data_IF_380600858803
#
_entry.id   IF_380600858803
#
_cell.length_a   1.000
_cell.length_b   1.000
_cell.length_c   1.000
_cell.angle_alpha   90.00
_cell.angle_beta   90.00
_cell.angle_gamma   90.00
#
_symmetry.space_group_name_H-M   'P 1'
#
loop_
_entity.id
_entity.type
_entity.pdbx_description
1 polymer ?
#
# COMPACT_ATOMS: atom_id res chain seq x y z
N UNK A 1 -16.47 -17.25 5.77
CA UNK A 1 -15.90 -16.64 6.79
C UNK A 1 -14.61 -15.75 7.12
N UNK A 2 -14.91 -14.67 6.22
CA UNK A 2 -14.14 -13.54 6.88
C UNK A 2 -13.48 -13.12 7.84
N UNK A 3 -11.60 -14.44 8.37
CA UNK A 3 -11.49 -13.59 9.92
C UNK A 3 -11.61 -11.82 10.35
N UNK A 4 -12.77 -11.36 10.69
CA UNK A 4 -12.28 -10.03 11.17
C UNK A 4 -11.15 -10.09 12.31
N UNK A 5 -10.03 -9.44 11.76
CA UNK A 5 -9.59 -8.63 12.16
C UNK A 5 -9.25 -7.20 12.94
N UNK A 6 -9.73 -7.42 14.37
CA UNK A 6 -9.66 -6.49 14.60
C UNK A 6 -8.94 -5.89 15.90
N UNK A 7 -7.78 -5.05 15.83
CA UNK A 7 -6.93 -4.37 16.23
C UNK A 7 -6.95 -4.37 17.78
N UNK A 8 -6.40 -4.61 18.95
CA UNK A 8 -6.24 -4.38 20.20
C UNK A 8 -6.32 -2.33 20.14
N UNK A 9 -7.05 -1.96 21.10
CA UNK A 9 -6.69 -0.25 21.53
C UNK A 9 -5.48 0.16 21.34
N UNK A 10 -4.59 -0.39 22.54
CA UNK A 10 -3.42 -0.82 22.31
C UNK A 10 -2.35 -1.13 21.55
N UNK A 11 -2.67 -1.52 20.74
CA UNK A 11 -1.90 -1.94 19.09
C UNK A 11 -2.34 -0.36 18.19
N UNK A 12 -3.49 -0.10 18.30
CA UNK A 12 -3.91 1.11 17.31
C UNK A 12 -3.18 2.37 17.95
N UNK A 13 -2.73 2.46 18.85
CA UNK A 13 -2.04 3.73 19.55
C UNK A 13 -0.78 3.37 19.13
N UNK A 14 -0.07 2.68 18.92
CA UNK A 14 1.27 2.34 18.47
C UNK A 14 1.72 1.97 16.83
N UNK A 15 0.53 2.06 16.16
CA UNK A 15 0.56 2.01 14.85
C UNK A 15 1.59 4.00 14.42
N UNK A 16 2.61 3.20 13.75
CA UNK A 16 3.37 4.47 12.96
C UNK A 16 2.57 4.30 11.40
N UNK A 17 1.89 5.45 11.26
CA UNK A 17 1.03 5.13 9.97
C UNK A 17 2.58 6.52 9.45
N UNK A 18 2.24 7.34 9.60
CA UNK A 18 3.83 8.44 9.06
C UNK A 18 4.74 7.64 8.86
N UNK A 19 5.20 6.35 9.69
CA UNK A 19 6.37 5.92 9.34
C UNK A 19 5.92 4.72 7.81
N UNK A 20 4.66 4.20 7.52
CA UNK A 20 4.07 3.68 6.61
C UNK A 20 4.28 4.89 5.00
N UNK A 21 3.89 5.93 5.59
CA UNK A 21 3.39 6.80 4.43
C UNK A 21 4.77 7.11 4.25
N UNK A 22 5.50 7.61 4.63
CA UNK A 22 7.37 8.05 4.68
C UNK A 22 8.19 6.44 3.89
N UNK A 23 7.43 5.24 4.17
CA UNK A 23 8.17 4.24 3.25
C UNK A 23 7.09 4.01 1.78
N UNK A 24 6.28 4.27 1.50
CA UNK A 24 5.23 4.34 0.19
C UNK A 24 5.87 5.67 -0.62
N UNK A 25 6.19 7.21 0.30
CA UNK A 25 6.65 7.95 -0.63
C UNK A 25 8.43 7.41 -0.85
N UNK A 26 8.92 6.75 -0.22
CA UNK A 26 10.83 6.30 -0.64
C UNK A 26 10.09 5.42 -1.61
N UNK A 27 9.55 4.19 -1.72
CA UNK A 27 9.08 3.33 -2.57
C UNK A 27 9.01 4.20 -3.74
N UNK A 28 7.85 5.12 -3.65
CA UNK A 28 7.79 5.85 -5.32
C UNK A 28 8.91 6.59 -5.79
N UNK A 29 9.60 7.34 -4.53
CA UNK A 29 10.94 8.08 -5.75
C UNK A 29 11.93 7.41 -5.86
N UNK A 30 12.35 5.96 -5.32
CA UNK A 30 13.05 5.49 -6.28
C UNK A 30 12.57 4.69 -7.40
N UNK A 31 11.77 4.29 -7.20
CA UNK A 31 10.94 3.79 -8.98
C UNK A 31 11.19 4.80 -9.67
N UNK A 32 11.07 6.19 -9.87
CA UNK A 32 10.70 7.23 -10.36
C UNK A 32 11.92 7.39 -11.22
N UNK A 33 13.19 7.56 -9.82
CA UNK A 33 14.53 7.59 -10.28
C UNK A 33 14.91 6.29 -10.83
N UNK A 34 14.35 5.44 -10.80
CA UNK A 34 15.13 4.02 -11.52
C UNK A 34 14.49 4.46 -13.33
N UNK A 35 13.46 5.10 -13.40
CA UNK A 35 12.89 5.07 -14.72
C UNK A 35 13.55 6.54 -15.47
N UNK A 36 13.93 7.04 -14.44
CA UNK A 36 14.94 8.52 -15.18
C UNK A 36 16.06 7.74 -15.72
N UNK A 37 16.66 6.69 -14.54
CA UNK A 37 17.88 6.00 -15.06
C UNK A 37 18.43 4.93 -16.54
N UNK A 38 17.17 4.47 -16.70
CA UNK A 38 17.33 3.38 -17.52
C UNK A 38 16.36 4.01 -19.29
N UNK A 39 15.75 5.35 -19.15
CA UNK A 39 15.62 6.67 -20.02
C UNK A 39 16.78 7.17 -19.89
N UNK A 40 17.70 7.76 -19.10
CA UNK A 40 18.78 8.34 -19.51
C UNK A 40 19.93 7.73 -20.27
N UNK A 41 20.16 6.21 -19.68
CA UNK A 41 21.17 5.76 -20.69
C UNK A 41 20.82 4.99 -22.12
N UNK A 42 19.13 5.13 -22.18
CA UNK A 42 18.80 4.81 -23.69
C UNK A 42 19.29 6.09 -24.66
N UNK A 43 18.79 7.40 -24.04
CA UNK A 43 19.13 8.72 -24.70
C UNK A 43 20.64 8.90 -25.05
N UNK A 44 21.33 8.52 -23.95
CA UNK A 44 22.81 8.93 -24.21
C UNK A 44 23.37 8.04 -25.46
N UNK A 45 22.62 6.85 -25.49
CA UNK A 45 23.17 5.59 -27.06
C UNK A 45 22.85 6.60 -28.05
N UNK A 46 21.23 7.09 -28.18
CA UNK A 46 20.53 8.33 -28.84
C UNK A 46 21.61 9.37 -29.82
N UNK A 47 22.07 9.67 -28.60
CA UNK A 47 23.09 10.94 -28.97
C UNK A 47 24.46 10.87 -29.05
N UNK A 48 25.05 9.75 -29.26
CA UNK A 48 26.64 9.67 -29.94
C UNK A 48 26.57 8.48 -31.25
N UNK A 49 24.91 8.65 -31.71
CA UNK A 49 24.83 8.28 -33.17
C UNK A 49 25.56 9.36 -33.83
N UNK A 50 25.98 10.50 -33.65
CA UNK A 50 26.94 11.98 -34.27
C UNK A 50 27.73 11.14 -34.66
N UNK A 51 28.77 10.35 -33.50
CA UNK A 51 30.25 10.41 -33.52
C UNK A 51 30.37 8.59 -33.71
N UNK A 52 29.39 7.93 -33.36
CA UNK A 52 29.42 6.81 -33.70
C UNK A 52 28.63 5.93 -33.97
N UNK A 53 28.74 4.75 -35.54
CA UNK A 53 27.95 4.47 -36.50
C UNK A 53 28.22 3.07 -36.58
N UNK A 54 27.63 2.59 -37.70
CA UNK A 54 27.83 1.11 -38.33
C UNK A 54 27.45 -0.09 -37.29
N UNK A 55 27.76 -1.23 -37.71
CA UNK A 55 26.93 -2.40 -37.24
C UNK A 55 27.07 -2.86 -35.60
N UNK A 56 28.13 -2.07 -35.15
CA UNK A 56 28.40 -2.01 -33.34
C UNK A 56 27.63 -1.14 -33.30
N UNK A 57 27.64 0.02 -33.47
CA UNK A 57 26.75 0.50 -33.29
C UNK A 57 25.35 0.10 -32.87
N UNK A 58 24.90 -0.15 -34.30
CA UNK A 58 23.16 -0.73 -34.33
C UNK A 58 23.02 -1.71 -33.40
N UNK A 59 23.64 -2.79 -33.19
CA UNK A 59 23.73 -4.19 -32.14
C UNK A 59 24.17 -3.51 -30.96
N UNK A 60 25.06 -2.29 -30.20
CA UNK A 60 24.93 -1.95 -28.97
C UNK A 60 23.66 -0.89 -28.61
N UNK A 61 23.07 -0.55 -29.61
CA UNK A 61 21.79 0.59 -29.24
C UNK A 61 20.36 -0.53 -29.02
N UNK A 62 20.32 -1.41 -30.28
CA UNK A 62 19.57 -3.06 -29.65
C UNK A 62 19.58 -3.22 -28.77
N UNK A 63 20.62 -3.50 -28.47
CA UNK A 63 20.34 -4.15 -26.65
C UNK A 63 20.52 -3.32 -25.62
N UNK A 64 20.41 -1.91 -25.98
CA UNK A 64 20.06 -0.91 -24.81
C UNK A 64 18.68 -0.52 -24.96
N UNK A 65 17.83 -0.24 -26.43
CA UNK A 65 16.93 -0.82 -25.93
C UNK A 65 15.69 -1.74 -25.91
N UNK A 66 16.57 -2.76 -26.01
CA UNK A 66 15.94 -4.02 -25.32
C UNK A 66 15.84 -4.14 -23.63
N UNK A 67 17.39 -3.75 -23.40
CA UNK A 67 17.37 -3.30 -21.55
C UNK A 67 16.47 -2.39 -20.86
N UNK A 68 16.30 -1.12 -21.93
CA UNK A 68 15.26 -0.14 -21.49
C UNK A 68 13.62 -0.36 -21.39
N UNK A 69 13.39 -1.43 -22.54
CA UNK A 69 11.83 -2.49 -22.51
C UNK A 69 11.16 -2.61 -21.56
N UNK A 70 12.40 -3.76 -21.19
CA UNK A 70 12.66 -4.72 -20.08
C UNK A 70 12.29 -4.43 -18.87
N UNK A 71 13.28 -2.93 -18.61
CA UNK A 71 13.10 -2.43 -17.19
C UNK A 71 12.07 -1.53 -17.00
N UNK A 72 11.54 -1.20 -18.16
CA UNK A 72 10.60 -0.03 -18.31
C UNK A 72 9.01 -1.04 -17.49
N UNK A 73 9.55 -2.30 -17.67
CA UNK A 73 8.23 -3.70 -17.57
C UNK A 73 8.12 -3.70 -15.94
N UNK A 74 9.58 -3.55 -14.88
CA UNK A 74 9.88 -3.81 -13.90
C UNK A 74 9.27 -2.43 -13.18
N UNK A 75 9.42 -0.87 -13.97
CA UNK A 75 8.88 0.12 -13.24
C UNK A 75 7.50 0.15 -13.26
N UNK A 76 6.66 -0.32 -14.16
CA UNK A 76 5.31 -0.09 -14.52
C UNK A 76 4.60 -1.40 -12.62
N UNK A 77 5.27 -2.61 -12.73
CA UNK A 77 4.95 -3.55 -11.60
C UNK A 77 5.21 -3.18 -10.38
N UNK A 78 6.33 -2.04 -9.77
CA UNK A 78 6.79 -1.37 -9.05
C UNK A 78 5.82 -0.27 -8.61
N UNK A 79 5.38 0.08 -9.54
CA UNK A 79 4.43 1.50 -9.90
C UNK A 79 3.17 1.18 -8.91
N UNK A 80 2.29 0.51 -9.74
CA UNK A 80 1.18 -0.17 -9.10
C UNK A 80 1.08 -0.25 -7.23
N UNK A 81 2.21 -0.73 -6.42
CA UNK A 81 2.15 -0.63 -5.00
C UNK A 81 1.91 0.81 -4.44
N UNK A 82 3.31 2.12 -4.72
CA UNK A 82 2.93 2.90 -3.97
C UNK A 82 1.88 3.97 -4.24
N UNK A 83 1.27 3.73 -5.32
CA UNK A 83 0.38 4.46 -5.99
C UNK A 83 -0.84 3.65 -5.01
N UNK A 84 -1.71 2.23 -5.50
CA UNK A 84 -2.38 1.68 -3.74
C UNK A 84 -2.28 2.17 -2.95
N UNK A 85 -0.89 1.73 -2.22
CA UNK A 85 -0.70 2.58 -0.91
C UNK A 85 -1.22 3.28 -0.40
N UNK A 86 -0.73 4.54 -1.32
CA UNK A 86 -0.95 6.40 -0.69
C UNK A 86 -2.53 6.01 -0.26
N UNK A 87 -3.19 5.99 -1.24
CA UNK A 87 -4.67 6.06 -0.91
C UNK A 87 -5.71 5.35 0.86
N UNK A 88 -4.50 4.32 0.43
CA UNK A 88 -4.90 3.17 1.51
C UNK A 88 -4.25 3.79 2.75
N UNK A 89 -3.51 4.39 2.82
CA UNK A 89 -2.63 4.62 4.27
C UNK A 89 -3.21 5.63 5.01
N UNK A 90 -3.80 6.90 3.87
CA UNK A 90 -4.52 8.06 4.12
C UNK A 90 -5.79 6.97 4.78
N UNK A 91 -6.23 6.86 4.37
CA UNK A 91 -7.92 5.88 4.80
C UNK A 91 -7.46 4.97 6.28
N UNK A 92 -6.48 4.01 6.50
CA UNK A 92 -5.99 3.83 7.41
C UNK A 92 -5.69 5.28 8.69
N UNK A 93 -5.12 6.37 8.54
CA UNK A 93 -5.34 7.29 9.27
C UNK A 93 -6.46 8.09 9.87
N UNK A 94 -7.71 7.83 8.76
CA UNK A 94 -8.95 8.64 8.73
C UNK A 94 -9.49 7.69 9.62
N UNK A 95 -9.75 6.16 9.46
CA UNK A 95 -10.36 5.45 10.23
C UNK A 95 -10.00 4.87 11.47
N UNK A 96 -8.48 4.79 12.11
CA UNK A 96 -7.51 4.67 13.37
C UNK A 96 -8.38 6.15 14.00
N UNK A 97 -8.47 7.30 13.47
CA UNK A 97 -8.91 8.24 14.32
C UNK A 97 -10.60 8.16 14.96
N UNK A 98 -10.78 7.82 13.45
CA UNK A 98 -12.58 7.70 14.05
C UNK A 98 -12.75 6.63 15.15
N UNK A 99 -12.02 5.58 15.02
CA UNK A 99 -12.59 4.42 15.77
C UNK A 99 -11.54 5.16 17.78
N UNK A 100 -10.39 5.58 17.44
CA UNK A 100 -10.32 6.62 18.27
C UNK A 100 -10.88 7.87 19.51
N UNK A 101 -11.72 8.09 18.20
CA UNK A 101 -12.52 9.30 18.79
C UNK A 101 -13.73 8.56 19.46
N UNK A 102 -14.03 7.81 18.51
CA UNK A 102 -15.29 7.11 19.62
C UNK A 102 -15.02 6.28 20.81
N UNK A 103 -13.83 5.83 20.73
CA UNK A 103 -13.31 5.34 22.51
C UNK A 103 -13.13 6.47 23.10
N UNK A 104 -12.98 7.81 22.46
CA UNK A 104 -13.10 9.21 23.72
C UNK A 104 -14.45 9.53 24.01
N UNK A 105 -15.40 9.00 23.17
CA UNK A 105 -16.43 9.48 23.36
C UNK A 105 -17.96 8.99 24.49
N UNK A 106 -17.30 7.43 24.00
CA UNK A 106 -17.86 6.09 25.03
C UNK A 106 -16.95 6.81 26.62
N UNK A 107 -15.68 7.25 26.64
CA UNK A 107 -14.96 7.60 27.58
C UNK A 107 -15.82 8.67 28.60
N UNK A 108 -15.77 10.00 27.79
CA UNK A 108 -16.54 10.56 28.14
C UNK A 108 -17.64 10.86 28.16
N UNK A 109 -18.48 10.12 27.86
CA UNK A 109 -19.64 9.37 28.11
C UNK A 109 -19.99 8.35 29.73
N UNK A 110 -18.87 8.78 30.54
CA UNK A 110 -18.48 7.61 31.39
C UNK A 110 -18.52 6.28 31.73
N UNK A 111 -18.69 5.84 30.43
CA UNK A 111 -18.12 4.08 30.09
C UNK A 111 -16.63 4.15 30.47
N UNK A 112 -16.59 2.56 31.18
CA UNK A 112 -15.12 2.08 30.31
C UNK A 112 -15.22 1.25 29.35
N UNK A 113 -14.12 1.85 28.10
CA UNK A 113 -13.70 0.57 27.23
C UNK A 113 -12.66 -0.41 27.40
N UNK A 114 -12.67 -1.59 27.50
CA UNK A 114 -11.17 -2.68 27.22
C UNK A 114 -11.00 -2.04 26.17
N UNK A 115 -9.69 -2.89 26.08
CA UNK A 115 -8.27 -3.15 24.96
C UNK A 115 -9.04 -3.60 23.88
N UNK A 116 -10.06 -4.25 23.96
CA UNK A 116 -10.78 -5.89 23.16
C UNK A 116 -12.28 -4.59 22.91
N UNK A 117 -12.15 -3.13 22.94
CA UNK A 117 -13.45 -2.34 22.23
C UNK A 117 -14.82 -2.63 23.02
N UNK A 118 -14.67 -3.32 24.17
CA UNK A 118 -15.78 -3.68 25.32
C UNK A 118 -16.23 -2.61 26.12
N UNK A 119 -17.86 -2.00 25.66
CA UNK A 119 -17.93 -0.55 26.70
C UNK A 119 -18.89 -1.43 27.27
N UNK A 120 -17.92 -1.13 29.21
CA UNK A 120 -18.89 -1.24 30.34
C UNK A 120 -19.00 -0.50 30.92
N UNK A 121 -19.94 -0.48 32.19
CA UNK A 121 -21.16 0.09 32.79
C UNK A 121 -22.37 -0.01 32.60
N UNK A 122 -23.03 0.56 33.85
CA UNK A 122 -24.66 0.98 33.80
C UNK A 122 -24.93 2.03 33.17
N UNK A 123 -25.96 2.24 32.21
CA UNK A 123 -26.33 3.80 31.41
C UNK A 123 -26.95 4.47 32.44
N UNK A 124 -26.13 6.12 32.00
CA UNK A 124 -26.05 6.78 33.33
C UNK A 124 -26.66 8.54 32.61
N UNK A 125 -27.00 8.34 31.58
CA UNK A 125 -26.84 9.30 30.62
C UNK A 125 -27.86 9.52 29.27
N UNK A 126 -27.79 10.32 28.51
CA UNK A 126 -28.78 10.16 27.38
C UNK A 126 -27.84 9.67 25.89
N UNK A 127 -26.93 9.09 26.74
CA UNK A 127 -26.37 8.18 25.19
C UNK A 127 -26.28 6.61 25.89
N UNK A 128 -27.08 5.56 25.01
CA UNK A 128 -27.34 4.34 25.76
C UNK A 128 -25.54 3.75 25.76
N UNK A 129 -25.08 2.81 26.88
CA UNK A 129 -24.20 1.66 26.42
C UNK A 129 -23.61 1.11 25.21
N UNK A 130 -24.83 0.66 24.74
CA UNK A 130 -25.44 0.16 23.28
C UNK A 130 -25.12 0.72 22.07
N UNK A 131 -25.69 2.18 22.12
CA UNK A 131 -25.05 3.01 21.12
C UNK A 131 -23.73 3.37 20.66
N UNK A 132 -22.84 3.41 21.74
CA UNK A 132 -21.56 3.76 22.61
C UNK A 132 -20.66 2.66 21.38
N UNK A 133 -21.69 1.20 22.03
CA UNK A 133 -20.96 -0.17 21.63
C UNK A 133 -21.24 -0.29 19.91
N UNK A 134 -22.09 0.29 19.79
CA UNK A 134 -22.38 0.17 18.00
C UNK A 134 -21.65 1.12 17.28
N UNK A 135 -21.23 2.19 17.82
CA UNK A 135 -20.92 3.32 16.92
C UNK A 135 -18.75 2.65 16.94
N UNK A 136 -18.51 2.36 18.23
CA UNK A 136 -17.38 1.35 17.92
C UNK A 136 -16.70 0.56 17.31
N UNK A 137 -17.77 -0.36 17.03
CA UNK A 137 -18.32 -1.66 16.24
C UNK A 137 -17.92 -1.15 14.49
N UNK A 138 -19.09 0.18 14.96
CA UNK A 138 -18.68 0.31 13.27
C UNK A 138 -18.09 0.83 13.00
N UNK A 139 -16.75 1.85 13.20
CA UNK A 139 -15.85 2.20 13.08
C UNK A 139 -14.38 1.05 13.08
N UNK A 140 -14.71 0.49 13.67
CA UNK A 140 -13.90 -0.75 13.57
C UNK A 140 -13.78 -1.87 12.85
N UNK A 141 -14.91 -2.04 12.14
CA UNK A 141 -15.57 -2.66 11.09
C UNK A 141 -15.05 -2.29 9.83
N UNK A 142 -15.14 -0.61 9.78
CA UNK A 142 -14.55 -0.07 8.55
C UNK A 142 -12.88 -0.29 8.79
N UNK A 143 -12.29 -0.09 9.72
CA UNK A 143 -11.16 -0.06 9.87
C UNK A 143 -10.55 -1.51 9.34
N UNK A 144 -10.82 -2.46 9.61
CA UNK A 144 -10.75 -4.03 9.32
C UNK A 144 -10.65 -4.11 8.20
N UNK A 145 -11.93 -3.32 6.88
CA UNK A 145 -11.93 -3.67 5.65
C UNK A 145 -11.01 -3.26 5.27
N UNK A 146 -10.23 -1.88 5.72
CA UNK A 146 -9.22 -1.07 5.15
C UNK A 146 -7.92 -1.91 5.46
N UNK A 147 -7.95 -2.63 6.68
CA UNK A 147 -6.68 -3.26 6.65
C UNK A 147 -6.23 -4.30 5.67
N UNK A 148 -7.43 -5.18 5.62
CA UNK A 148 -7.53 -6.26 4.61
C UNK A 148 -7.37 -5.62 2.97
N UNK A 149 -8.47 -4.57 2.55
CA UNK A 149 -7.75 -3.53 1.20
C UNK A 149 -6.05 -3.90 1.04
N UNK A 150 -5.34 -2.90 2.41
CA UNK A 150 -4.17 -3.25 2.07
C UNK A 150 -3.22 -4.28 2.29
N UNK A 151 -3.78 -5.25 2.97
CA UNK A 151 -2.81 -6.53 3.15
C UNK A 151 -3.21 -7.41 1.55
N UNK A 152 -4.43 -6.77 0.72
CA UNK A 152 -4.52 -7.41 -0.85
C UNK A 152 -3.60 -6.78 -1.36
N UNK A 153 -3.46 -5.08 -1.37
CA UNK A 153 -2.56 -4.79 -2.42
C UNK A 153 -0.96 -5.36 -2.26
N UNK A 154 -0.51 -5.43 -1.01
CA UNK A 154 0.64 -6.06 -1.00
C UNK A 154 0.69 -7.12 -1.31
N UNK A 155 -0.19 -8.15 -1.59
CA UNK A 155 -0.39 -9.60 -1.88
C UNK A 155 -0.46 -9.83 -3.14
N UNK A 156 -1.36 -9.36 -3.79
CA UNK A 156 -1.63 -9.49 -5.00
C UNK A 156 -0.64 -9.06 -6.12
N UNK A 157 0.08 -7.98 -5.39
CA UNK A 157 1.15 -7.52 -6.55
C UNK A 157 2.54 -8.73 -6.69
N UNK A 158 2.38 -9.19 -5.24
CA UNK A 158 3.61 -10.77 -5.43
C UNK A 158 2.66 -12.29 -5.79
N UNK A 159 1.56 -12.11 -6.27
CA UNK A 159 0.67 -12.95 -7.06
C UNK A 159 0.62 -13.04 -8.66
N UNK A 160 0.07 -11.62 -9.19
CA UNK A 160 -0.44 -11.54 -10.93
C UNK A 160 1.31 -11.72 -10.95
N UNK A 161 2.35 -11.74 -10.48
CA UNK A 161 4.00 -12.17 -11.15
C UNK A 161 4.37 -13.52 -11.38
N UNK A 162 3.75 -14.32 -10.28
CA UNK A 162 4.48 -16.16 -10.82
C UNK A 162 3.63 -16.35 -11.84
N UNK A 163 2.45 -15.88 -11.26
CA UNK A 163 1.47 -16.32 -13.47
C UNK A 163 1.85 -15.55 -14.63
N UNK A 164 2.74 -14.59 -14.52
CA UNK A 164 3.28 -14.41 -16.00
C UNK A 164 4.55 -14.93 -16.24
N UNK A 165 5.24 -14.87 -15.89
CA UNK A 165 6.92 -15.82 -15.70
C UNK A 165 6.45 -17.18 -15.68
N UNK A 166 5.75 -17.79 -15.32
CA UNK A 166 5.84 -19.55 -16.02
C UNK A 166 4.84 -20.07 -17.21
N UNK A 167 4.01 -18.55 -17.73
CA UNK A 167 3.33 -18.98 -18.87
C UNK A 167 4.24 -18.38 -20.20
N UNK A 168 5.26 -17.57 -19.91
CA UNK A 168 5.96 -17.34 -20.91
C UNK A 168 7.57 -18.30 -20.79
N UNK A 169 7.70 -19.57 -20.41
CA UNK A 169 8.84 -20.82 -20.23
C UNK A 169 8.41 -21.61 -20.64
N UNK A 170 7.25 -21.70 -21.08
CA UNK A 170 7.28 -23.10 -21.94
C UNK A 170 7.41 -23.62 -23.10
N UNK A 171 8.88 -23.76 -23.17
CA UNK A 171 9.30 -24.30 -24.66
C UNK A 171 8.29 -25.01 -25.75
N UNK A 172 8.16 -24.18 -26.75
CA UNK A 172 7.38 -25.19 -27.52
C UNK A 172 8.26 -26.10 -28.44
N UNK A 173 7.97 -27.47 -27.82
CA UNK A 173 8.19 -28.90 -28.42
C UNK A 173 8.19 -28.70 -29.94
#
# INVERSE_FOLDING_TARGET
MTKQIKPKKSELDRWDLDGLQAWVNKLKSVNDGFLESITSSRNYFGEVASSWQGVAYNAAYERVDEDFEQSRRIFYEIEDVPTAAQSSVTNLWLLRRAALDKYSDATLAGYAVSDDWIVSGSDKGSVSRSDCQAALNIALDSLSIEILNMQGILTSNALTYWRVTTLQSTPTE
#
